data_IF_961932804540
#
_entry.id   IF_961932804540
#
_cell.length_a   1.000
_cell.length_b   1.000
_cell.length_c   1.000
_cell.angle_alpha   90.00
_cell.angle_beta   90.00
_cell.angle_gamma   90.00
#
_symmetry.space_group_name_H-M   'P 1'
#
loop_
_entity.id
_entity.type
_entity.pdbx_description
1 polymer ?
#
# COMPACT_ATOMS: atom_id res chain seq x y z
N UNK A 1 33.32 -1.48 6.71
CA UNK A 1 32.18 -0.56 5.64
C UNK A 1 31.06 -0.89 5.98
N UNK A 2 30.27 -0.54 6.60
CA UNK A 2 29.14 -0.93 6.66
C UNK A 2 28.42 -0.47 5.09
N UNK A 3 27.50 -1.38 4.32
CA UNK A 3 26.97 -0.84 3.68
C UNK A 3 25.56 -0.44 4.51
N UNK A 4 25.58 0.44 4.32
CA UNK A 4 24.11 1.20 4.94
C UNK A 4 23.17 0.32 3.93
N UNK A 5 22.44 -0.95 4.77
CA UNK A 5 20.89 -1.17 3.24
C UNK A 5 19.82 -0.21 3.58
N UNK A 6 19.33 1.02 2.70
CA UNK A 6 18.64 1.77 2.87
C UNK A 6 17.52 1.52 1.72
N UNK A 7 16.31 0.81 2.86
CA UNK A 7 14.92 0.27 1.90
C UNK A 7 14.40 1.59 1.04
N UNK A 8 14.18 1.23 -0.12
CA UNK A 8 14.06 2.41 -1.21
C UNK A 8 12.78 1.87 -1.48
N UNK A 9 11.54 2.82 -1.68
CA UNK A 9 10.37 2.49 -1.48
C UNK A 9 9.51 3.43 -3.19
N UNK A 10 9.16 2.22 -4.11
CA UNK A 10 8.36 3.05 -5.28
C UNK A 10 7.14 2.64 -5.52
N UNK A 11 6.68 4.29 -5.96
CA UNK A 11 5.61 4.40 -5.63
C UNK A 11 4.73 3.82 -7.16
N UNK A 12 3.85 2.52 -7.41
CA UNK A 12 3.17 2.17 -8.76
C UNK A 12 1.96 3.24 -8.37
N UNK A 13 2.22 4.21 -9.59
CA UNK A 13 0.86 5.49 -9.74
C UNK A 13 0.00 4.82 -10.32
N UNK A 14 0.12 3.56 -11.34
CA UNK A 14 -0.80 3.03 -12.03
C UNK A 14 -1.78 2.24 -11.02
N UNK A 15 -1.23 2.26 -9.89
CA UNK A 15 -1.83 0.76 -9.07
C UNK A 15 -2.20 1.90 -7.65
N UNK A 16 -2.22 3.10 -7.52
CA UNK A 16 -2.55 3.91 -6.79
C UNK A 16 -3.71 5.03 -7.05
N UNK A 17 -4.97 4.52 -6.50
CA UNK A 17 -5.79 5.64 -6.45
C UNK A 17 -7.09 6.07 -5.41
N UNK A 18 -7.64 6.86 -5.60
CA UNK A 18 -9.11 6.81 -4.70
C UNK A 18 -10.25 6.33 -5.49
N UNK A 19 -10.79 5.84 -4.47
CA UNK A 19 -12.42 4.83 -5.05
C UNK A 19 -13.15 5.31 -3.88
N UNK A 20 -14.54 4.71 -4.50
CA UNK A 20 -15.74 5.21 -3.32
C UNK A 20 -15.99 3.33 -3.22
N UNK A 21 -16.92 3.66 -1.81
CA UNK A 21 -17.83 2.81 -1.39
C UNK A 21 -18.94 2.68 -1.90
N UNK A 22 -18.81 1.08 -2.65
CA UNK A 22 -20.44 1.10 -3.51
C UNK A 22 -21.78 0.83 -2.65
N UNK A 23 -21.52 0.00 -1.82
CA UNK A 23 -22.56 -0.45 -0.55
C UNK A 23 -21.64 -0.31 0.49
N UNK A 24 -23.15 -0.67 1.39
CA UNK A 24 -22.51 -0.90 2.94
C UNK A 24 -23.22 0.37 3.82
N UNK A 25 -22.55 0.73 4.77
CA UNK A 25 -23.37 1.79 5.77
C UNK A 25 -21.99 2.70 5.28
N UNK A 26 -20.84 2.63 4.73
CA UNK A 26 -19.93 3.41 4.06
C UNK A 26 -19.91 3.99 2.46
N UNK A 27 -21.49 3.96 2.06
CA UNK A 27 -21.38 3.96 0.53
C UNK A 27 -21.52 5.53 0.23
N UNK A 28 -20.82 5.78 -1.08
CA UNK A 28 -20.49 7.68 -1.02
C UNK A 28 -19.68 7.55 -0.29
N UNK A 29 -18.77 6.98 0.60
CA UNK A 29 -17.97 7.29 1.62
C UNK A 29 -16.23 7.28 0.42
N UNK A 30 -15.18 7.74 0.73
CA UNK A 30 -14.24 7.57 -0.17
C UNK A 30 -13.27 7.14 0.59
N UNK A 31 -12.60 5.77 0.03
CA UNK A 31 -11.35 5.21 0.31
C UNK A 31 -9.96 5.77 -0.56
N UNK A 32 -8.88 5.53 0.03
CA UNK A 32 -7.56 5.86 -1.31
C UNK A 32 -6.58 4.28 -0.82
N UNK A 33 -5.91 3.93 -1.82
CA UNK A 33 -5.14 2.79 -1.82
C UNK A 33 -3.52 3.40 -2.79
N UNK A 34 -2.84 2.83 -2.31
CA UNK A 34 -1.50 2.36 -2.96
C UNK A 34 -0.99 1.48 -3.08
N UNK A 35 -0.18 1.19 -4.25
CA UNK A 35 0.75 -0.33 -4.15
C UNK A 35 2.04 0.40 -4.37
N UNK A 36 3.11 -0.09 -2.82
CA UNK A 36 4.45 0.42 -3.26
C UNK A 36 5.43 -0.88 -3.48
N UNK A 37 6.21 -0.73 -4.49
CA UNK A 37 7.29 -2.06 -4.38
C UNK A 37 8.62 -1.23 -3.06
N UNK A 38 9.42 -2.57 -2.48
CA UNK A 38 9.70 -2.53 -1.78
C UNK A 38 11.38 -3.03 -2.32
N UNK A 39 12.44 -1.98 -2.02
CA UNK A 39 13.53 -3.16 -2.42
C UNK A 39 14.98 -2.65 -1.09
N UNK A 40 15.79 -3.73 -1.03
CA UNK A 40 16.74 -3.38 0.21
C UNK A 40 15.93 -4.02 1.54
N UNK A 41 14.89 -5.28 1.43
CA UNK A 41 14.59 -5.23 2.66
C UNK A 41 15.28 -5.80 4.07
N UNK A 42 15.56 -5.30 5.02
CA UNK A 42 16.27 -5.56 6.58
C UNK A 42 15.50 -6.49 7.34
N UNK A 43 16.67 -7.59 7.64
CA UNK A 43 15.81 -8.49 8.45
C UNK A 43 15.68 -8.45 10.07
N UNK A 44 16.30 -7.31 10.04
CA UNK A 44 15.79 -6.30 11.17
C UNK A 44 14.49 -6.13 11.07
N UNK A 45 13.07 -6.86 11.08
CA UNK A 45 11.66 -7.05 11.43
C UNK A 45 11.09 -6.00 12.31
N UNK A 46 12.02 -5.17 13.11
CA UNK A 46 11.66 -4.19 13.97
C UNK A 46 11.13 -2.61 13.39
N UNK A 47 12.81 -2.73 12.97
CA UNK A 47 13.14 -1.24 12.59
C UNK A 47 12.62 -1.68 10.74
N UNK A 48 12.33 -2.00 10.20
CA UNK A 48 11.56 -2.49 8.82
C UNK A 48 10.02 -2.04 8.76
N UNK A 49 9.69 -2.49 10.28
CA UNK A 49 8.28 -2.13 10.43
C UNK A 49 7.92 -0.78 10.81
N UNK A 50 8.99 0.07 11.44
CA UNK A 50 8.30 1.38 11.76
C UNK A 50 9.44 2.07 10.63
N UNK A 51 9.79 1.42 9.74
CA UNK A 51 9.80 2.62 8.09
C UNK A 51 8.60 1.97 7.03
N UNK A 52 8.19 0.79 7.65
CA UNK A 52 6.76 1.22 6.50
C UNK A 52 5.96 1.84 7.04
N UNK A 53 5.54 1.84 8.46
CA UNK A 53 4.72 2.56 9.24
C UNK A 53 4.70 4.19 8.52
N UNK A 54 6.25 4.65 8.85
CA UNK A 54 6.72 5.97 8.56
C UNK A 54 6.37 6.20 7.22
N UNK A 55 6.81 5.31 6.18
CA UNK A 55 6.07 5.75 4.92
C UNK A 55 5.01 5.62 4.48
N UNK A 56 4.25 5.06 5.30
CA UNK A 56 2.30 5.39 5.01
C UNK A 56 2.31 6.79 6.16
N UNK A 57 2.66 7.34 7.17
CA UNK A 57 2.14 8.54 7.67
C UNK A 57 2.37 9.41 6.99
N UNK A 58 3.46 9.71 6.15
CA UNK A 58 3.88 10.54 5.73
C UNK A 58 2.36 11.19 4.45
N UNK A 59 1.76 10.06 3.70
CA UNK A 59 0.21 10.62 3.45
C UNK A 59 -1.02 10.86 3.71
N UNK A 60 -0.51 10.13 5.31
CA UNK A 60 -1.87 10.81 5.92
C UNK A 60 -2.66 11.94 5.75
N UNK A 61 -2.00 12.91 6.09
CA UNK A 61 -2.97 14.32 5.79
C UNK A 61 -3.20 14.58 4.89
N UNK A 62 -2.82 14.45 3.62
CA UNK A 62 -2.81 14.48 2.61
C UNK A 62 -4.20 13.84 2.01
N UNK A 63 -4.54 12.66 2.51
CA UNK A 63 -5.21 11.70 1.88
C UNK A 63 -6.82 12.16 2.34
N UNK A 64 -6.59 12.56 4.15
CA UNK A 64 -7.35 12.96 4.95
C UNK A 64 -8.65 13.91 4.40
N UNK A 65 -7.60 15.07 4.02
CA UNK A 65 -8.10 16.37 3.81
C UNK A 65 -9.67 16.69 3.36
N UNK A 66 -9.68 15.30 2.37
CA UNK A 66 -11.26 14.97 1.97
C UNK A 66 -12.25 14.46 3.31
N UNK A 67 -12.57 14.98 3.77
CA UNK A 67 -13.74 14.95 4.66
C UNK A 67 -14.55 13.17 4.67
N UNK A 68 -14.59 13.58 3.38
CA UNK A 68 -15.38 11.74 2.63
C UNK A 68 -14.85 10.93 2.48
N UNK A 69 -12.71 11.10 2.77
CA UNK A 69 -12.22 10.29 2.96
C UNK A 69 -12.53 9.28 4.36
N UNK A 70 -12.36 7.93 4.40
CA UNK A 70 -12.37 7.40 5.43
C UNK A 70 -11.36 6.47 5.63
N UNK A 71 -11.01 5.84 4.59
CA UNK A 71 -9.75 4.28 4.63
C UNK A 71 -8.86 5.09 3.94
N UNK A 72 -7.43 4.88 4.21
CA UNK A 72 -5.94 4.81 3.90
C UNK A 72 -6.05 3.46 3.84
N UNK A 73 -5.07 2.77 2.52
CA UNK A 73 -4.66 1.72 2.09
C UNK A 73 -2.94 1.48 1.83
N UNK A 74 -2.24 1.11 2.35
CA UNK A 74 -0.70 1.50 1.52
C UNK A 74 -0.39 -0.55 1.18
N UNK A 75 -0.49 -0.80 0.61
CA UNK A 75 0.09 -2.23 0.39
C UNK A 75 1.88 -2.57 -0.10
N UNK A 76 2.43 -3.23 0.39
CA UNK A 76 3.67 -3.42 -0.18
C UNK A 76 4.13 -4.64 -0.58
N UNK A 77 4.91 -4.94 -1.68
CA UNK A 77 5.36 -5.43 -2.15
C UNK A 77 7.22 -5.95 -2.60
N UNK A 78 7.56 -7.05 -2.88
CA UNK A 78 9.09 -7.00 -2.88
C UNK A 78 8.94 -6.63 -4.32
N UNK A 79 10.07 -5.84 -4.18
CA UNK A 79 10.17 -5.55 -5.92
C UNK A 79 11.20 -6.93 -5.94
N UNK A 80 10.64 -7.44 -8.00
CA UNK A 80 11.54 -8.76 -8.23
C UNK A 80 11.25 -8.33 -9.76
N UNK A 81 11.94 -9.48 -10.45
CA UNK A 81 11.69 -9.30 -12.02
C UNK A 81 10.00 -9.40 -12.43
N UNK A 82 9.12 -9.57 -11.44
CA UNK A 82 7.45 -10.07 -11.84
C UNK A 82 6.99 -8.24 -11.53
N UNK A 83 7.43 -8.10 -10.17
CA UNK A 83 6.65 -7.18 -10.15
C UNK A 83 7.08 -5.81 -10.53
N UNK A 84 8.19 -5.31 -10.69
CA UNK A 84 8.90 -4.39 -11.75
C UNK A 84 7.80 -4.18 -12.96
N UNK A 85 7.36 -5.38 -13.54
CA UNK A 85 6.47 -4.62 -14.87
C UNK A 85 5.21 -3.71 -14.68
N UNK A 86 4.82 -3.80 -12.80
CA UNK A 86 3.71 -3.23 -12.94
C UNK A 86 4.45 -1.18 -12.77
N UNK A 87 5.75 -1.16 -12.41
CA UNK A 87 6.47 0.38 -12.54
C UNK A 87 5.45 1.38 -13.01
N UNK A 88 5.34 0.51 -14.82
CA UNK A 88 4.90 1.41 -15.96
C UNK A 88 3.73 0.91 -16.99
N UNK A 89 3.38 -0.19 -15.93
CA UNK A 89 2.37 -0.84 -16.77
C UNK A 89 1.20 -0.80 -15.52
N UNK A 90 -0.38 -0.77 -16.05
CA UNK A 90 -1.39 -1.20 -15.56
C UNK A 90 -2.13 -2.37 -15.22
N UNK A 91 -2.96 -2.95 -14.35
CA UNK A 91 -3.64 -4.30 -14.70
C UNK A 91 -3.99 -4.83 -15.96
N UNK A 92 -3.40 -5.53 -16.70
CA UNK A 92 -4.45 -6.07 -17.57
C UNK A 92 -4.99 -7.49 -17.60
N UNK A 93 -6.30 -7.83 -17.25
CA UNK A 93 -6.77 -8.79 -16.82
C UNK A 93 -7.62 -9.35 -18.15
N UNK A 94 -6.72 -9.26 -19.57
CA UNK A 94 -6.76 -10.04 -20.74
C UNK A 94 -6.05 -10.62 -21.53
N UNK A 95 -5.94 -11.19 -22.44
CA UNK A 95 -5.14 -12.27 -23.09
C UNK A 95 -4.45 -13.25 -22.07
N UNK A 96 -4.10 -14.04 -23.16
CA UNK A 96 -3.03 -15.27 -23.24
C UNK A 96 -1.66 -15.02 -21.66
N UNK A 97 -1.19 -13.85 -21.41
CA UNK A 97 -0.50 -13.03 -20.49
C UNK A 97 -1.07 -11.90 -19.45
N UNK A 98 -2.33 -12.42 -18.95
CA UNK A 98 -2.90 -11.28 -18.24
C UNK A 98 -2.18 -11.22 -16.97
N UNK A 99 -2.11 -10.11 -16.55
CA UNK A 99 -1.37 -9.56 -15.37
C UNK A 99 -1.60 -9.00 -14.40
N UNK A 100 -2.32 -9.42 -13.03
CA UNK A 100 -2.70 -8.57 -11.93
C UNK A 100 -1.85 -8.62 -11.07
N UNK A 101 -1.61 -7.24 -10.50
CA UNK A 101 -0.75 -7.42 -9.08
C UNK A 101 -1.42 -7.38 -8.29
N UNK A 102 -2.23 -7.65 -7.94
CA UNK A 102 -3.03 -8.26 -6.28
C UNK A 102 -3.08 -10.09 -6.38
N UNK A 103 -2.96 -10.63 -7.45
CA UNK A 103 -2.59 -12.35 -7.65
C UNK A 103 -1.27 -12.39 -7.24
N UNK A 104 -0.05 -11.25 -6.96
CA UNK A 104 1.54 -11.24 -6.43
C UNK A 104 1.32 -11.12 -5.67
N UNK A 105 0.30 -11.03 -4.40
CA UNK A 105 0.09 -10.43 -2.70
C UNK A 105 0.77 -11.57 -2.01
N UNK A 106 0.31 -12.51 -2.53
CA UNK A 106 -0.32 -14.22 -1.78
C UNK A 106 1.81 -14.05 -1.62
N UNK A 107 2.29 -14.53 -2.59
CA UNK A 107 4.13 -14.27 -3.19
C UNK A 107 5.40 -13.47 -2.74
N UNK A 108 4.64 -12.12 -3.06
CA UNK A 108 5.41 -10.81 -2.93
C UNK A 108 4.69 -10.23 -1.89
N UNK A 109 3.62 -9.82 -1.78
CA UNK A 109 3.12 -9.39 -0.37
C UNK A 109 4.16 -8.94 0.88
N UNK A 110 4.35 -8.29 0.96
CA UNK A 110 5.23 -7.36 2.48
C UNK A 110 4.07 -7.37 3.57
N UNK A 111 3.31 -6.89 3.49
CA UNK A 111 2.13 -5.98 4.34
C UNK A 111 1.19 -4.74 3.64
N UNK A 112 0.03 -4.94 4.16
CA UNK A 112 -0.48 -3.97 4.21
C UNK A 112 -1.08 -2.69 5.51
N UNK A 113 -0.99 -1.83 5.24
CA UNK A 113 -0.87 -0.42 6.12
C UNK A 113 -2.53 -0.01 6.00
N UNK A 114 -3.27 0.11 6.68
CA UNK A 114 -4.46 0.62 6.76
C UNK A 114 -4.80 1.70 7.86
N UNK A 115 -5.42 2.48 7.31
CA UNK A 115 -5.53 4.36 8.64
C UNK A 115 -6.88 4.24 7.96
N UNK A 116 -7.75 4.11 9.35
CA UNK A 116 -9.12 4.12 9.25
C UNK A 116 -9.24 5.55 9.77
N UNK A 117 -10.60 6.80 9.12
CA UNK A 117 -11.12 6.86 10.12
C UNK A 117 -12.33 6.97 11.34
N UNK A 118 -11.74 7.58 12.53
CA UNK A 118 -12.52 7.13 13.86
C UNK A 118 -14.05 7.67 14.23
N UNK A 119 -15.05 6.99 14.14
CA UNK A 119 -16.05 8.51 13.39
C UNK A 119 -16.49 9.23 14.03
N UNK A 120 -16.66 10.71 13.35
CA UNK A 120 -16.92 11.84 13.88
C UNK A 120 -16.00 12.51 14.59
N UNK A 121 -14.34 12.19 14.57
CA UNK A 121 -13.25 12.70 15.29
C UNK A 121 -12.24 12.83 14.54
N UNK A 122 -11.20 13.75 14.64
CA UNK A 122 -10.26 13.95 13.78
C UNK A 122 -8.96 12.87 14.19
N UNK A 123 -9.50 12.06 15.12
CA UNK A 123 -8.58 10.68 15.49
C UNK A 123 -8.79 9.78 13.93
N UNK A 124 -7.15 9.15 13.89
CA UNK A 124 -6.98 7.44 12.85
C UNK A 124 -6.90 6.39 13.74
N UNK A 125 -7.33 5.78 13.14
CA UNK A 125 -6.22 3.75 13.34
C UNK A 125 -5.92 3.58 12.67
N UNK A 126 -4.65 3.26 13.01
CA UNK A 126 -3.47 2.42 11.84
C UNK A 126 -3.46 1.09 12.57
N UNK A 127 -3.18 0.36 11.77
CA UNK A 127 -3.63 -1.57 11.81
C UNK A 127 -2.59 -1.59 10.51
N UNK A 128 -1.43 -2.59 11.07
CA UNK A 128 -0.73 -3.00 9.81
C UNK A 128 -0.94 -5.22 10.11
N UNK A 129 -0.98 -5.16 8.73
CA UNK A 129 -0.71 -6.71 8.37
C UNK A 129 0.86 -7.23 7.77
N UNK A 130 1.08 -7.91 8.76
CA UNK A 130 2.37 -8.58 7.60
C UNK A 130 1.90 -9.66 6.55
N UNK A 131 2.11 -10.04 5.55
CA UNK A 131 1.68 -11.31 4.56
C UNK A 131 2.39 -12.35 5.18
N UNK A 132 2.29 -13.98 5.22
CA UNK A 132 2.53 -14.48 5.44
C UNK A 132 4.32 -14.99 4.41
N UNK A 133 5.30 -14.26 4.88
CA UNK A 133 6.37 -14.64 4.57
C UNK A 133 7.15 -15.94 4.60
#
# INVERSE_FOLDING_TARGET
MSCNHQETFIDLKNHSRKGTFSRGEDKGKFFYYQSVLVSGISEDLESFKNELLTYHSKKIDSVFQDNKTIQFSSIFYKKNSKTSYFIDNSDDPGGFSSEILSDYYEEYGIAEIITKKIDNSDSYKTEIKFSKM
#
